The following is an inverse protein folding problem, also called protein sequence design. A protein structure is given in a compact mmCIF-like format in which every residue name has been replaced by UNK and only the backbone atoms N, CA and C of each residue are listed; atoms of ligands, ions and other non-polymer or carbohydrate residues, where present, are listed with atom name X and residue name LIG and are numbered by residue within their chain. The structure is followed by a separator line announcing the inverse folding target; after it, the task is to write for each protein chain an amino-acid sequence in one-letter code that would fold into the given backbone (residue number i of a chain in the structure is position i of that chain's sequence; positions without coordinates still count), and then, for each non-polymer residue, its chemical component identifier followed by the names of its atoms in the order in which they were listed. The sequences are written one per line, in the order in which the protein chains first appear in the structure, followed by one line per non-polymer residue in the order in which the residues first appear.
data_IF_430773779343
#
_entry.id   IF_430773779343
#
_cell.length_a   1.000
_cell.length_b   1.000
_cell.length_c   1.000
_cell.angle_alpha   90.00
_cell.angle_beta   90.00
_cell.angle_gamma   90.00
#
_symmetry.space_group_name_H-M   'P 1'
#
loop_
_entity.id
_entity.type
_entity.pdbx_description
1 polymer ?
#
# COMPACT_ATOMS: atom_id res chain seq x y z
N UNK A 1 3.81 5.99 24.86
CA UNK A 1 2.58 6.67 24.38
C UNK A 1 2.93 6.31 23.03
N UNK A 2 2.26 5.62 21.97
CA UNK A 2 2.36 5.96 20.91
C UNK A 2 1.32 6.68 20.81
N UNK A 3 2.45 7.84 19.86
CA UNK A 3 1.48 8.93 18.85
C UNK A 3 0.66 8.53 17.93
N UNK A 4 -0.83 8.30 18.01
CA UNK A 4 -1.52 8.05 16.79
C UNK A 4 -1.65 9.24 16.39
N UNK A 5 -1.37 9.42 15.05
CA UNK A 5 -1.80 10.13 13.93
C UNK A 5 -2.73 10.00 13.31
N UNK A 6 -3.74 11.16 13.70
CA UNK A 6 -4.89 11.08 13.25
C UNK A 6 -5.17 10.49 11.59
N UNK A 7 -5.70 8.91 11.63
CA UNK A 7 -5.73 8.60 10.18
C UNK A 7 -7.21 9.99 9.69
N UNK A 8 -6.78 10.39 9.06
CA UNK A 8 -7.86 11.51 8.35
C UNK A 8 -8.53 10.43 7.16
N UNK A 9 -9.15 9.72 7.48
CA UNK A 9 -10.10 9.15 6.98
C UNK A 9 -11.12 9.54 6.78
N UNK A 10 -11.39 9.79 5.25
CA UNK A 10 -12.92 10.32 4.06
C UNK A 10 -13.74 11.53 4.31
N UNK A 11 -13.81 11.96 3.45
CA UNK A 11 -15.27 12.90 2.77
C UNK A 11 -14.87 14.33 2.45
N UNK A 12 -14.00 14.93 3.14
CA UNK A 12 -13.63 16.17 2.33
C UNK A 12 -12.47 16.21 1.47
N UNK A 13 -13.44 16.67 0.41
CA UNK A 13 -12.08 17.30 -0.73
C UNK A 13 -11.21 18.35 -0.62
N UNK A 14 -10.43 17.82 0.07
CA UNK A 14 -9.42 19.09 0.18
C UNK A 14 -8.59 19.62 -1.23
N UNK A 15 -7.74 20.55 -1.37
CA UNK A 15 -7.20 21.32 -2.22
C UNK A 15 -5.82 20.23 -2.36
N UNK A 16 -5.23 20.09 -3.73
CA UNK A 16 -4.19 19.68 -3.58
C UNK A 16 -2.82 20.55 -3.10
N UNK A 17 -2.99 21.48 -2.73
CA UNK A 17 -2.34 22.61 -2.47
C UNK A 17 -1.86 22.84 -0.70
N UNK A 18 -3.12 22.47 -0.06
CA UNK A 18 -3.17 21.88 0.82
C UNK A 18 -2.60 20.74 1.53
N UNK A 19 -2.72 19.70 0.60
CA UNK A 19 -1.56 18.53 0.73
C UNK A 19 -0.16 18.56 0.74
N UNK A 20 0.22 19.44 -0.21
CA UNK A 20 1.47 19.73 -0.63
C UNK A 20 2.08 20.96 0.31
N UNK A 21 1.74 21.57 1.14
CA UNK A 21 1.45 22.58 2.45
C UNK A 21 1.79 21.60 3.69
N UNK A 22 0.79 21.10 3.68
CA UNK A 22 1.39 19.80 5.01
C UNK A 22 2.43 18.88 4.48
N UNK A 23 2.92 18.23 3.56
CA UNK A 23 4.13 17.28 3.42
C UNK A 23 5.06 18.48 3.68
N UNK A 24 5.24 19.89 3.32
CA UNK A 24 6.69 20.44 3.03
C UNK A 24 6.53 20.99 4.63
N UNK A 25 5.71 21.17 4.98
CA UNK A 25 6.10 21.97 6.50
C UNK A 25 6.56 20.55 7.36
N UNK A 26 6.47 19.38 6.88
CA UNK A 26 6.74 18.61 8.11
C UNK A 26 8.27 18.37 8.34
N UNK A 27 9.08 18.45 9.35
CA UNK A 27 10.29 18.90 9.79
C UNK A 27 11.08 17.14 10.16
N UNK A 28 11.52 16.56 8.65
CA UNK A 28 12.51 15.67 8.84
C UNK A 28 13.60 15.80 8.40
N UNK A 29 14.73 14.77 9.00
CA UNK A 29 15.79 14.82 8.65
C UNK A 29 16.70 13.38 8.25
N UNK A 30 17.80 13.46 7.30
CA UNK A 30 18.51 11.98 6.85
C UNK A 30 19.79 12.20 7.32
N UNK A 31 20.41 11.41 7.97
CA UNK A 31 21.37 11.08 8.27
C UNK A 31 22.26 9.83 7.54
N UNK A 32 23.85 10.07 7.15
CA UNK A 32 24.95 8.67 6.74
C UNK A 32 25.46 8.21 8.22
N UNK A 33 25.56 6.91 8.73
CA UNK A 33 26.11 7.06 10.24
C UNK A 33 26.69 5.71 9.82
N UNK A 34 28.40 5.63 10.42
CA UNK A 34 28.40 4.39 10.60
C UNK A 34 28.03 3.30 11.68
N UNK A 35 27.96 1.86 11.47
CA UNK A 35 27.43 0.75 12.30
C UNK A 35 28.13 1.36 13.67
N UNK A 36 29.53 1.59 13.62
CA UNK A 36 30.02 2.02 14.77
C UNK A 36 29.43 3.18 15.63
N UNK A 37 28.90 4.12 15.18
CA UNK A 37 28.24 5.17 15.52
C UNK A 37 26.76 4.88 15.57
N UNK A 38 26.22 3.43 15.58
CA UNK A 38 24.71 2.90 16.26
C UNK A 38 25.28 2.65 17.39
N UNK A 39 24.84 3.49 18.51
CA UNK A 39 24.48 2.54 20.04
C UNK A 39 22.99 3.10 20.71
N UNK A 40 22.16 2.07 21.56
CA UNK A 40 21.55 2.42 22.49
C UNK A 40 21.58 2.11 24.03
N UNK A 41 21.15 3.57 24.47
CA UNK A 41 20.86 3.92 25.93
C UNK A 41 19.67 2.10 26.48
N UNK A 42 19.79 2.41 27.95
CA UNK A 42 19.39 1.51 28.97
C UNK A 42 17.91 1.71 28.90
N UNK A 43 17.16 2.86 28.19
CA UNK A 43 15.65 2.77 27.43
C UNK A 43 15.66 2.91 25.77
N UNK A 44 16.77 2.04 24.88
CA UNK A 44 16.22 1.76 23.79
C UNK A 44 16.43 2.86 22.77
N UNK A 45 16.90 4.40 23.73
CA UNK A 45 17.11 5.36 22.31
C UNK A 45 18.50 5.28 21.90
N UNK A 46 18.35 5.90 20.93
CA UNK A 46 19.82 6.24 20.18
C UNK A 46 20.56 7.14 21.46
N UNK A 47 22.13 6.80 21.59
CA UNK A 47 22.50 7.94 22.45
C UNK A 47 23.08 8.73 21.80
N UNK A 48 23.29 8.63 20.43
CA UNK A 48 24.06 10.04 19.16
C UNK A 48 22.70 10.81 19.34
N UNK A 49 22.13 12.20 20.36
CA UNK A 49 21.25 12.83 19.34
C UNK A 49 19.75 12.25 20.57
N UNK A 50 19.61 11.22 21.41
CA UNK A 50 18.43 11.01 22.17
C UNK A 50 17.80 10.64 21.43
N UNK A 51 17.63 10.36 20.23
CA UNK A 51 16.38 9.70 19.42
C UNK A 51 15.41 8.85 20.00
N UNK A 52 14.12 8.80 19.70
CA UNK A 52 13.35 7.49 20.54
C UNK A 52 12.65 6.76 19.04
N UNK A 53 12.98 5.87 19.13
CA UNK A 53 12.35 4.85 17.68
C UNK A 53 10.47 5.04 17.75
N UNK A 54 10.21 5.21 16.80
CA UNK A 54 9.08 4.90 16.25
C UNK A 54 8.85 3.35 16.07
N UNK A 55 7.61 2.81 16.05
CA UNK A 55 7.69 1.11 16.04
C UNK A 55 8.16 0.33 15.09
N UNK A 56 7.86 0.78 13.63
CA UNK A 56 8.55 1.05 12.48
C UNK A 56 9.82 1.23 12.76
N UNK A 57 10.58 2.10 12.94
CA UNK A 57 11.93 2.49 13.51
C UNK A 57 13.40 1.41 14.09
N UNK A 58 12.28 0.58 14.95
CA UNK A 58 12.89 0.17 16.18
C UNK A 58 12.38 -1.52 15.60
N UNK A 59 11.68 -1.72 14.49
CA UNK A 59 11.38 -2.97 13.70
C UNK A 59 12.39 -3.04 12.57
N UNK A 60 13.24 -1.71 11.87
CA UNK A 60 13.85 -1.70 10.67
C UNK A 60 15.02 -1.81 11.56
N UNK A 61 15.68 -1.60 12.82
CA UNK A 61 17.08 -1.76 13.70
C UNK A 61 16.94 -3.28 13.75
N UNK A 62 15.52 -3.91 14.36
CA UNK A 62 15.40 -5.78 14.90
C UNK A 62 15.97 -6.37 13.19
N UNK A 63 15.37 -5.73 12.58
CA UNK A 63 16.04 -6.70 10.89
C UNK A 63 17.29 -6.46 10.79
N UNK A 64 17.83 -5.01 11.04
CA UNK A 64 19.47 -5.06 10.45
C UNK A 64 20.22 -5.90 11.89
N UNK A 65 19.93 -6.02 12.94
CA UNK A 65 20.81 -6.58 14.00
C UNK A 65 20.02 -8.67 14.39
N UNK A 66 19.43 -9.02 12.86
CA UNK A 66 18.63 -10.24 13.25
C UNK A 66 17.73 -10.90 13.98
N UNK A 67 17.60 -9.75 15.03
CA UNK A 67 16.82 -9.77 16.41
C UNK A 67 15.25 -10.11 15.73
N UNK A 68 14.93 -11.47 16.40
CA UNK A 68 13.30 -12.09 16.46
C UNK A 68 12.90 -11.37 16.67
N UNK A 69 11.40 -10.66 16.30
CA UNK A 69 10.33 -9.54 16.56
C UNK A 69 10.02 -10.29 17.88
N UNK A 70 9.22 -11.08 17.82
CA UNK A 70 8.97 -12.13 19.15
C UNK A 70 9.30 -11.54 20.13
N UNK A 71 10.80 -11.79 20.32
CA UNK A 71 11.68 -11.98 21.52
C UNK A 71 11.63 -10.12 21.69
N UNK A 72 12.01 -9.38 20.73
CA UNK A 72 11.73 -7.73 20.84
C UNK A 72 10.77 -7.59 21.83
N UNK A 73 9.29 -8.50 21.17
CA UNK A 73 8.10 -8.19 21.71
C UNK A 73 8.03 -8.55 23.21
N UNK A 74 8.68 -9.28 23.81
CA UNK A 74 8.42 -9.98 25.02
C UNK A 74 9.53 -9.54 25.93
N UNK A 75 10.49 -8.86 25.07
CA UNK A 75 11.66 -8.16 26.22
C UNK A 75 11.03 -6.95 26.65
N UNK A 76 10.32 -6.13 26.07
CA UNK A 76 9.64 -4.77 25.82
C UNK A 76 8.88 -4.94 26.80
N UNK A 77 7.58 -6.30 26.94
CA UNK A 77 6.05 -6.52 27.82
C UNK A 77 6.76 -6.58 28.98
N UNK A 78 8.25 -7.20 29.35
CA UNK A 78 8.79 -7.58 30.66
C UNK A 78 9.32 -6.28 31.25
N UNK A 79 9.48 -4.90 30.84
CA UNK A 79 10.47 -4.29 31.00
C UNK A 79 11.73 -4.33 31.00
N UNK A 80 12.91 -4.98 30.27
CA UNK A 80 13.63 -5.53 29.82
C UNK A 80 14.79 -4.87 29.39
N UNK A 81 14.34 -3.18 28.76
CA UNK A 81 14.98 -2.88 27.79
C UNK A 81 15.99 -2.76 27.87
N UNK A 82 17.19 -2.53 29.06
CA UNK A 82 18.39 -2.42 29.31
C UNK A 82 18.90 -3.63 28.76
N UNK A 83 18.01 -5.13 28.84
CA UNK A 83 19.10 -6.13 28.31
C UNK A 83 18.50 -5.86 26.87
N UNK A 84 17.59 -5.35 26.24
CA UNK A 84 17.60 -5.45 25.20
C UNK A 84 18.40 -4.71 24.54
N UNK A 85 19.07 -3.22 24.86
CA UNK A 85 19.58 -2.25 24.48
C UNK A 85 21.22 -3.05 24.75
N UNK A 86 21.73 -4.08 25.39
CA UNK A 86 22.56 -4.94 25.56
C UNK A 86 22.80 -5.59 24.05
N UNK A 87 21.68 -6.48 24.16
CA UNK A 87 21.56 -7.48 22.84
C UNK A 87 22.20 -7.18 21.76
N UNK A 88 21.34 -5.91 21.37
CA UNK A 88 21.52 -5.00 20.69
C UNK A 88 22.77 -4.31 19.90
N UNK A 89 23.43 -3.83 21.19
CA UNK A 89 24.73 -2.97 21.03
C UNK A 89 25.59 -3.97 20.40
N UNK A 90 25.22 -5.16 21.76
CA UNK A 90 26.38 -6.56 21.33
C UNK A 90 26.17 -6.92 19.58
N UNK A 91 25.17 -7.15 18.88
CA UNK A 91 25.09 -7.47 17.73
C UNK A 91 25.67 -6.21 17.10
N UNK A 92 25.30 -5.22 16.82
CA UNK A 92 25.92 -3.94 16.43
C UNK A 92 27.38 -4.27 16.09
N UNK A 93 28.04 -4.37 17.32
CA UNK A 93 29.55 -4.78 17.78
C UNK A 93 30.21 -6.13 16.94
N UNK A 94 28.95 -6.89 16.91
CA UNK A 94 29.53 -8.39 16.35
C UNK A 94 29.95 -8.28 14.60
N UNK A 95 28.56 -7.57 14.50
CA UNK A 95 28.68 -6.99 12.92
C UNK A 95 29.61 -6.74 12.12
N UNK A 96 30.52 -5.96 13.48
CA UNK A 96 31.73 -4.72 12.46
C UNK A 96 33.11 -5.71 12.04
N UNK A 97 32.82 -7.03 13.26
CA UNK A 97 33.91 -8.11 12.90
C UNK A 97 33.76 -9.65 12.03
N UNK A 98 33.02 -9.51 11.90
CA UNK A 98 32.43 -10.63 10.76
C UNK A 98 32.53 -10.59 9.62
N UNK A 99 32.88 -9.60 8.55
CA UNK A 99 32.99 -9.51 7.43
C UNK A 99 34.66 -9.65 6.80
N UNK A 100 35.23 -10.30 7.39
CA UNK A 100 36.82 -11.00 7.42
C UNK A 100 37.84 -9.91 6.65
N UNK A 101 37.21 -8.93 6.16
CA UNK A 101 37.91 -7.83 5.63
C UNK A 101 38.10 -6.75 6.53
N UNK A 102 39.31 -6.68 6.68
CA UNK A 102 39.74 -5.46 7.66
C UNK A 102 40.03 -4.18 7.48
N UNK A 103 39.93 -3.95 5.47
CA UNK A 103 40.06 -2.95 4.89
C UNK A 103 38.37 -2.12 4.55
N UNK A 104 37.55 -2.87 4.52
CA UNK A 104 36.44 -1.65 4.16
C UNK A 104 35.99 -0.58 4.76
N UNK A 105 35.85 0.89 4.50
CA UNK A 105 35.06 1.37 5.06
C UNK A 105 34.01 1.23 5.17
N UNK A 106 33.73 1.00 6.90
CA UNK A 106 32.35 0.42 8.21
C UNK A 106 31.08 0.88 6.89
N UNK A 107 30.50 -0.19 7.14
CA UNK A 107 29.26 -0.36 6.38
C UNK A 107 28.22 0.91 6.90
N UNK A 108 27.87 1.73 6.09
CA UNK A 108 27.33 3.03 6.16
C UNK A 108 25.87 2.46 6.40
N UNK A 109 24.76 3.09 7.50
CA UNK A 109 23.30 3.16 7.30
C UNK A 109 22.99 4.39 7.37
N UNK A 110 21.78 4.66 6.27
CA UNK A 110 21.09 5.61 6.34
C UNK A 110 20.24 5.59 6.87
N UNK A 111 19.84 6.70 8.11
CA UNK A 111 19.36 6.66 9.35
C UNK A 111 18.32 7.48 8.27
N UNK A 112 16.57 8.03 8.86
CA UNK A 112 15.90 8.79 8.46
C UNK A 112 15.21 9.02 9.99
N UNK A 113 14.95 10.29 10.08
CA UNK A 113 14.32 11.15 11.39
C UNK A 113 13.06 11.76 11.54
N UNK A 114 12.29 11.93 12.11
CA UNK A 114 11.45 13.02 12.11
C UNK A 114 11.16 13.94 13.45
N UNK A 115 10.90 14.67 13.65
CA UNK A 115 10.17 15.56 15.20
C UNK A 115 8.93 15.51 15.11
N UNK A 116 8.13 14.74 16.41
CA UNK A 116 7.21 15.10 17.04
C UNK A 116 6.10 16.32 17.01
N UNK A 117 5.39 16.22 17.49
CA UNK A 117 4.80 17.65 17.85
C UNK A 117 5.50 18.33 19.10
N UNK A 118 6.21 17.76 19.69
CA UNK A 118 6.56 18.27 21.44
C UNK A 118 8.30 18.52 20.38
N UNK A 119 9.17 18.37 19.40
CA UNK A 119 10.02 19.02 19.22
C UNK A 119 11.03 17.71 19.02
N UNK A 120 11.10 16.34 19.74
CA UNK A 120 11.56 15.22 19.94
C UNK A 120 11.92 14.79 18.38
N UNK A 121 13.27 14.36 18.18
CA UNK A 121 13.55 13.29 17.57
C UNK A 121 12.98 12.14 17.24
N UNK A 122 11.92 11.59 16.14
CA UNK A 122 11.67 10.22 16.35
C UNK A 122 12.89 9.24 15.09
N UNK A 123 13.75 7.66 14.89
CA UNK A 123 14.44 7.26 14.48
C UNK A 123 13.01 6.77 14.04
N UNK A 124 12.52 6.86 12.49
CA UNK A 124 11.62 6.40 11.72
C UNK A 124 11.93 5.23 10.98
N UNK A 125 13.24 4.76 10.74
CA UNK A 125 14.43 3.76 10.04
C UNK A 125 15.08 3.94 9.59
N UNK A 126 16.27 3.14 9.92
CA UNK A 126 17.52 2.37 9.44
C UNK A 126 17.20 1.57 8.32
N UNK A 127 18.61 2.12 7.16
CA UNK A 127 18.47 1.15 5.96
C UNK A 127 19.75 0.95 5.58
N UNK A 128 20.51 0.65 4.56
CA UNK A 128 21.82 0.49 3.89
C UNK A 128 21.40 1.52 3.46
N UNK A 129 23.13 2.10 2.81
CA UNK A 129 23.71 3.52 2.08
C UNK A 129 22.60 3.08 0.66
N UNK A 130 22.36 2.08 0.29
CA UNK A 130 21.44 1.46 -0.66
C UNK A 130 19.96 1.87 -1.39
N UNK A 131 19.32 2.68 -0.10
CA UNK A 131 18.46 3.26 -0.22
C UNK A 131 18.04 4.18 -0.96
N UNK A 132 16.96 4.27 -1.68
CA UNK A 132 16.95 5.54 -2.41
C UNK A 132 15.78 6.37 -1.69
N UNK A 133 15.78 7.68 -1.23
CA UNK A 133 14.99 8.21 -0.55
C UNK A 133 14.20 9.18 -1.40
N UNK A 134 13.00 8.99 -1.43
CA UNK A 134 11.98 9.13 -2.52
C UNK A 134 10.49 9.99 -1.24
N UNK A 135 10.78 11.19 -0.77
CA UNK A 135 9.80 11.78 0.07
C UNK A 135 8.22 11.59 -0.31
N UNK A 136 7.53 11.77 0.18
CA UNK A 136 6.21 11.98 -0.32
C UNK A 136 5.70 13.33 -1.19
N UNK A 137 6.36 14.73 0.03
CA UNK A 137 5.79 15.70 -1.00
C UNK A 137 6.53 15.74 -2.63
N UNK A 138 7.76 15.16 -2.51
CA UNK A 138 8.35 15.18 -3.69
C UNK A 138 7.56 14.21 -4.70
N UNK A 139 7.26 12.95 -4.45
CA UNK A 139 5.84 12.21 -5.48
C UNK A 139 5.03 12.61 -5.67
N UNK A 140 4.43 13.65 -4.78
CA UNK A 140 2.86 14.31 -4.84
C UNK A 140 3.10 15.74 -5.75
N UNK A 141 4.27 16.67 -5.44
CA UNK A 141 4.79 17.61 -6.34
C UNK A 141 5.11 17.61 -7.89
N UNK A 142 5.72 16.18 -8.21
CA UNK A 142 5.71 15.50 -9.53
C UNK A 142 4.41 15.55 -10.18
N UNK A 143 3.37 14.67 -9.30
CA UNK A 143 2.00 14.50 -10.03
C UNK A 143 1.50 15.89 -10.27
N UNK A 144 1.66 16.96 -9.09
CA UNK A 144 1.34 18.01 -9.35
C UNK A 144 1.69 18.73 -10.71
N UNK A 145 2.78 18.53 -10.87
CA UNK A 145 3.16 19.69 -12.44
C UNK A 145 3.20 18.94 -13.24
N UNK A 146 2.89 17.49 -13.48
CA UNK A 146 2.63 16.70 -14.48
C UNK A 146 0.93 17.76 -14.95
N UNK A 147 -0.19 18.17 -13.65
CA UNK A 147 -1.29 18.39 -14.69
C UNK A 147 -0.97 19.67 -14.94
N UNK A 148 -1.72 20.16 -15.92
CA UNK A 148 -1.90 21.49 -16.29
C UNK A 148 -1.95 22.84 -14.83
N UNK A 149 -1.92 24.27 -15.33
CA UNK A 149 -2.42 25.01 -14.53
C UNK A 149 -3.50 25.26 -13.82
N UNK A 150 -4.35 25.07 -14.50
CA UNK A 150 -5.82 24.92 -14.64
C UNK A 150 -6.56 23.67 -13.73
N UNK A 151 -5.63 22.45 -14.56
CA UNK A 151 -6.17 21.44 -13.64
C UNK A 151 -5.71 21.30 -12.35
N UNK A 152 -4.60 21.28 -11.90
CA UNK A 152 -3.18 21.63 -10.78
C UNK A 152 -4.25 22.40 -9.49
N UNK A 153 -4.73 23.94 -10.21
CA UNK A 153 -5.38 24.56 -9.29
C UNK A 153 -6.96 24.18 -8.78
N UNK A 154 -7.79 23.42 -9.07
CA UNK A 154 -8.87 22.75 -8.93
C UNK A 154 -8.42 20.99 -8.68
N UNK A 155 -7.81 20.84 -8.80
CA UNK A 155 -7.65 19.19 -8.03
C UNK A 155 -7.44 19.42 -6.90
N UNK A 156 -8.20 18.00 -6.47
CA UNK A 156 -8.53 17.58 -4.97
C UNK A 156 -8.16 16.80 -4.97
N UNK A 157 -7.95 16.35 -3.60
CA UNK A 157 -7.72 15.32 -2.52
C UNK A 157 -9.05 14.32 -2.26
N UNK A 158 -9.50 13.21 -3.10
CA UNK A 158 -10.69 12.46 -2.88
C UNK A 158 -10.92 11.56 -2.11
N UNK A 159 -9.44 11.19 -1.25
CA UNK A 159 -9.11 9.91 -0.29
C UNK A 159 -7.42 10.53 0.38
N UNK A 160 -7.33 10.27 1.11
CA UNK A 160 -5.76 10.56 2.17
C UNK A 160 -5.62 9.23 3.22
N UNK A 161 -4.89 8.72 3.52
CA UNK A 161 -4.66 8.27 4.43
C UNK A 161 -2.73 8.93 4.49
N UNK A 162 -2.36 9.22 5.80
CA UNK A 162 -0.94 10.18 5.82
C UNK A 162 -0.62 9.65 7.12
N UNK A 163 0.26 8.83 7.43
CA UNK A 163 1.01 8.58 8.68
C UNK A 163 1.94 9.36 9.22
N UNK A 164 2.67 9.96 8.38
CA UNK A 164 3.92 10.41 8.00
C UNK A 164 5.28 9.43 7.95
N UNK A 165 4.56 8.37 7.45
CA UNK A 165 5.47 6.93 7.00
C UNK A 165 4.96 6.89 5.71
N UNK A 166 3.74 6.73 5.69
CA UNK A 166 3.35 6.24 4.57
C UNK A 166 2.03 7.09 3.89
N UNK A 167 2.00 7.39 2.53
CA UNK A 167 1.30 8.24 2.09
C UNK A 167 0.35 7.46 0.72
N UNK A 168 -1.18 7.26 1.17
CA UNK A 168 -1.94 6.53 0.00
C UNK A 168 -2.97 7.68 -0.26
N UNK A 169 -2.72 8.09 -1.52
CA UNK A 169 -4.12 9.00 -1.47
C UNK A 169 -4.58 8.97 -3.42
N UNK A 170 -6.02 9.07 -3.19
CA UNK A 170 -6.56 9.18 -4.36
C UNK A 170 -6.70 10.75 -5.30
N UNK A 171 -6.11 11.13 -5.87
CA UNK A 171 -6.35 12.41 -6.70
C UNK A 171 -7.41 12.68 -7.85
N UNK A 172 -8.44 13.57 -8.08
CA UNK A 172 -9.05 13.87 -8.43
C UNK A 172 -9.29 15.69 -9.36
N UNK A 173 -9.20 16.03 -10.44
CA UNK A 173 -9.87 17.09 -10.84
C UNK A 173 -10.65 17.41 -12.29
N UNK A 174 -10.45 18.44 -12.69
CA UNK A 174 -12.27 18.70 -13.52
C UNK A 174 -11.89 17.18 -15.04
N UNK A 175 -13.11 17.14 -15.55
CA UNK A 175 -13.31 15.58 -16.03
C UNK A 175 -13.22 14.59 -15.82
N UNK A 176 -12.88 14.72 -14.28
CA UNK A 176 -12.26 12.97 -13.75
C UNK A 176 -14.12 12.50 -13.95
N UNK A 177 -15.47 13.34 -13.76
CA UNK A 177 -16.32 12.42 -13.64
C UNK A 177 -17.02 11.73 -14.76
N UNK A 178 -17.91 10.82 -14.25
CA UNK A 178 -18.27 9.73 -15.42
C UNK A 178 -19.42 9.52 -14.83
N UNK A 179 -20.71 9.90 -16.08
CA UNK A 179 -21.96 8.96 -15.67
C UNK A 179 -22.31 7.88 -16.77
N UNK A 180 -22.50 6.57 -16.16
CA UNK A 180 -22.62 5.17 -17.15
C UNK A 180 -23.77 4.86 -16.65
N UNK A 181 -24.64 4.52 -17.46
CA UNK A 181 -25.92 3.38 -16.43
C UNK A 181 -26.29 3.98 -16.12
N UNK A 182 -26.62 4.99 -15.94
CA UNK A 182 -27.65 6.00 -14.21
C UNK A 182 -26.63 5.72 -13.10
N UNK A 183 -25.32 5.83 -13.32
CA UNK A 183 -24.25 5.56 -11.84
C UNK A 183 -23.43 6.59 -12.25
N UNK A 184 -22.59 7.15 -11.37
CA UNK A 184 -21.82 8.13 -11.13
C UNK A 184 -20.69 7.42 -10.97
N UNK A 185 -19.52 7.21 -11.94
CA UNK A 185 -17.82 7.42 -10.97
C UNK A 185 -17.05 8.21 -11.09
N UNK A 186 -16.11 8.13 -10.57
CA UNK A 186 -15.02 9.68 -10.74
C UNK A 186 -13.83 8.25 -10.84
N UNK A 187 -13.28 9.08 -11.94
CA UNK A 187 -11.41 8.38 -12.28
C UNK A 187 -10.53 9.75 -12.15
N UNK A 188 -9.49 9.24 -11.91
CA UNK A 188 -8.57 10.09 -11.44
C UNK A 188 -7.07 9.11 -11.04
N UNK A 189 -6.15 9.42 -10.31
CA UNK A 189 -4.77 8.69 -9.34
C UNK A 189 -5.17 8.68 -8.28
N UNK A 190 -4.39 7.30 -8.59
CA UNK A 190 -4.06 6.55 -6.91
C UNK A 190 -2.48 6.53 -6.92
N UNK A 191 -2.08 7.63 -6.07
CA UNK A 191 -0.45 7.87 -5.66
C UNK A 191 -0.22 6.72 -4.22
N UNK A 192 0.89 6.38 -4.25
CA UNK A 192 0.92 5.58 -2.71
C UNK A 192 2.90 5.59 -2.85
N UNK A 193 3.17 5.56 -1.79
CA UNK A 193 4.27 5.90 -1.30
C UNK A 193 4.89 5.74 0.09
N UNK A 194 6.18 5.32 0.60
CA UNK A 194 6.22 4.93 2.14
C UNK A 194 7.95 5.65 2.12
N UNK A 195 7.87 6.01 2.68
CA UNK A 195 9.18 7.22 2.75
C UNK A 195 10.27 5.50 3.74
N UNK A 196 9.84 4.85 4.49
CA UNK A 196 10.24 3.87 5.04
C UNK A 196 10.47 2.57 4.65
N UNK A 197 9.94 2.53 3.30
CA UNK A 197 10.48 1.52 2.48
C UNK A 197 9.44 0.22 2.79
N UNK A 198 8.48 0.20 3.28
CA UNK A 198 7.41 -0.79 3.65
C UNK A 198 6.33 -0.72 2.61
N UNK A 199 6.38 0.22 1.25
CA UNK A 199 5.60 0.47 0.39
C UNK A 199 6.05 0.75 -0.81
N UNK A 200 5.82 0.37 -2.05
CA UNK A 200 6.35 0.98 -3.42
C UNK A 200 5.83 2.58 -3.68
N UNK A 201 6.67 2.77 -4.33
CA UNK A 201 6.27 4.52 -5.16
C UNK A 201 5.19 3.93 -5.99
N UNK A 202 4.40 4.30 -5.87
CA UNK A 202 3.13 3.91 -7.36
C UNK A 202 2.27 5.00 -7.42
N UNK A 203 2.33 5.52 -9.09
CA UNK A 203 0.93 6.54 -9.61
C UNK A 203 0.27 5.55 -10.55
N UNK A 204 -1.17 5.56 -10.13
CA UNK A 204 -1.60 4.58 -11.32
C UNK A 204 -3.11 5.15 -11.68
N UNK A 205 -3.50 4.92 -12.59
CA UNK A 205 -4.97 5.42 -12.33
C UNK A 205 -6.21 4.69 -11.40
N UNK A 206 -6.89 5.15 -11.41
CA UNK A 206 -8.35 5.25 -10.37
C UNK A 206 -9.56 5.17 -10.34
N UNK A 207 -10.51 4.95 -10.23
CA UNK A 207 -11.44 4.60 -10.84
C UNK A 207 -12.43 4.65 -9.25
N UNK A 208 -13.50 5.35 -8.92
CA UNK A 208 -14.18 5.42 -7.90
C UNK A 208 -15.97 5.11 -8.37
N UNK A 209 -16.51 4.27 -7.89
CA UNK A 209 -17.99 4.51 -7.47
C UNK A 209 -18.65 5.03 -6.70
N UNK A 210 -19.53 5.94 -6.93
CA UNK A 210 -19.73 7.56 -6.03
C UNK A 210 -20.91 6.68 -5.02
N UNK A 211 -21.89 6.09 -5.68
CA UNK A 211 -23.12 5.45 -4.89
C UNK A 211 -22.53 4.56 -3.56
N UNK A 212 -21.33 4.27 -3.44
CA UNK A 212 -20.90 2.95 -2.50
C UNK A 212 -19.73 3.52 -2.05
N UNK A 213 -19.07 4.70 -2.49
CA UNK A 213 -17.72 5.01 -1.97
C UNK A 213 -16.76 4.00 -2.07
N UNK A 214 -16.70 3.35 -3.17
CA UNK A 214 -15.81 1.74 -3.29
C UNK A 214 -14.68 2.62 -4.78
N UNK A 215 -13.46 1.69 -4.20
CA UNK A 215 -12.37 2.35 -5.63
C UNK A 215 -11.51 1.12 -5.92
N UNK A 216 -11.51 1.30 -7.18
CA UNK A 216 -10.46 0.44 -8.37
C UNK A 216 -9.35 1.18 -8.40
N UNK A 217 -8.06 0.47 -8.48
CA UNK A 217 -6.84 1.19 -8.95
C UNK A 217 -6.51 0.03 -10.04
N UNK A 218 -6.83 1.05 -11.58
CA UNK A 218 -6.31 0.42 -12.52
C UNK A 218 -5.06 -0.54 -12.64
N UNK A 219 -5.13 -1.67 -12.74
CA UNK A 219 -3.85 -2.22 -12.77
C UNK A 219 -3.29 -2.61 -14.25
N UNK A 220 -2.88 -1.51 -15.23
CA UNK A 220 -2.15 -1.99 -16.11
C UNK A 220 -1.07 -2.84 -16.74
N UNK A 221 -1.33 -3.64 -18.17
CA UNK A 221 -0.09 -4.55 -18.14
C UNK A 221 1.07 -3.84 -18.76
N UNK A 222 0.97 -2.59 -19.13
CA UNK A 222 1.73 -1.93 -20.13
C UNK A 222 2.52 -1.28 -19.72
N UNK A 223 3.37 -1.32 -18.73
CA UNK A 223 4.65 -0.20 -18.26
C UNK A 223 3.95 1.24 -18.23
N UNK A 224 2.72 1.30 -18.22
CA UNK A 224 2.62 3.10 -18.06
C UNK A 224 1.55 3.47 -16.53
N UNK A 225 2.34 2.20 -16.03
CA UNK A 225 1.50 3.34 -14.10
C UNK A 225 3.47 2.40 -13.85
N UNK A 226 3.90 4.07 -12.96
CA UNK A 226 4.75 4.09 -12.21
C UNK A 226 4.44 3.24 -11.06
N UNK A 227 6.07 2.26 -10.66
CA UNK A 227 5.71 1.30 -9.61
C UNK A 227 7.17 1.00 -9.52
N UNK A 228 8.10 1.54 -8.46
CA UNK A 228 9.71 2.10 -8.20
C UNK A 228 9.28 1.76 -6.74
N UNK A 229 10.50 0.58 -6.35
CA UNK A 229 11.49 0.60 -4.90
C UNK A 229 12.04 1.34 -4.84
N UNK A 230 11.97 1.74 -3.27
CA UNK A 230 13.36 2.63 -3.07
C UNK A 230 14.53 2.19 -2.55
N UNK A 231 15.11 1.19 -4.13
CA UNK A 231 16.04 1.05 -3.84
C UNK A 231 16.95 1.11 -5.14
N UNK A 232 18.63 1.60 -4.78
CA UNK A 232 19.61 1.88 -5.91
C UNK A 232 19.33 2.76 -6.21
N UNK A 233 20.00 3.48 -7.18
CA UNK A 233 19.87 5.32 -7.57
C UNK A 233 18.59 5.54 -8.43
N UNK A 234 17.66 6.48 -7.77
CA UNK A 234 16.46 6.08 -8.57
C UNK A 234 16.79 8.03 -9.42
N UNK A 235 17.30 7.97 -10.78
CA UNK A 235 17.28 8.93 -11.49
C UNK A 235 15.58 10.09 -11.09
N UNK A 236 15.67 11.23 -10.56
CA UNK A 236 14.41 11.62 -10.23
C UNK A 236 13.78 12.33 -11.80
N UNK A 237 14.38 12.66 -12.53
CA UNK A 237 13.68 13.75 -13.79
C UNK A 237 13.32 12.46 -14.78
N UNK A 238 13.98 10.76 -14.71
CA UNK A 238 12.93 9.55 -15.62
C UNK A 238 11.90 9.59 -14.32
N UNK A 239 11.87 9.48 -13.15
CA UNK A 239 10.46 9.76 -12.12
C UNK A 239 9.65 10.18 -12.84
N UNK A 240 9.94 11.59 -12.72
CA UNK A 240 9.01 13.03 -13.23
C UNK A 240 8.74 12.87 -14.42
N UNK A 241 9.66 12.09 -15.72
CA UNK A 241 9.18 12.35 -16.77
C UNK A 241 8.05 11.21 -17.29
N UNK A 242 8.20 9.15 -16.21
CA UNK A 242 7.87 8.52 -16.31
C UNK A 242 6.10 9.00 -15.79
N UNK A 243 6.17 9.76 -14.49
CA UNK A 243 4.73 10.38 -13.95
C UNK A 243 4.11 11.28 -14.86
N UNK A 244 4.53 12.33 -16.09
CA UNK A 244 3.88 12.72 -16.91
C UNK A 244 3.45 11.96 -17.33
N UNK A 245 3.81 10.92 -18.28
CA UNK A 245 3.27 10.00 -19.31
C UNK A 245 1.93 9.40 -18.46
N UNK A 246 2.34 8.50 -17.21
CA UNK A 246 0.73 8.41 -16.62
C UNK A 246 0.10 9.11 -16.13
N UNK A 247 0.17 10.19 -16.28
CA UNK A 247 -0.96 11.75 -15.69
C UNK A 247 -1.72 11.76 -17.09
N UNK A 248 -0.59 11.78 -17.85
CA UNK A 248 -0.98 12.02 -19.11
C UNK A 248 -2.14 11.45 -19.93
N UNK A 249 -1.93 10.17 -19.68
CA UNK A 249 -2.83 8.70 -19.94
C UNK A 249 -3.71 8.00 -19.07
N UNK A 250 -4.27 8.77 -17.83
CA UNK A 250 -4.33 8.17 -16.74
C UNK A 250 -6.45 8.29 -17.10
N UNK A 251 -6.58 9.35 -17.68
CA UNK A 251 -8.41 9.14 -17.92
C UNK A 251 -8.53 8.31 -18.81
N UNK A 252 -7.60 8.08 -19.62
CA UNK A 252 -7.91 7.38 -21.13
C UNK A 252 -8.09 5.94 -20.27
N UNK A 253 -6.86 5.83 -19.88
CA UNK A 253 -6.78 4.41 -19.03
C UNK A 253 -7.94 3.39 -18.05
N UNK A 254 -8.24 4.95 -17.06
CA UNK A 254 -9.83 4.79 -16.75
C UNK A 254 -10.51 4.71 -17.00
N UNK A 255 -10.73 5.33 -18.52
CA UNK A 255 -11.95 4.73 -19.19
C UNK A 255 -12.08 3.22 -19.85
N UNK A 256 -10.82 3.00 -20.36
CA UNK A 256 -10.94 1.64 -20.50
C UNK A 256 -11.16 0.85 -19.58
N UNK A 257 -10.67 0.97 -18.14
CA UNK A 257 -10.77 0.33 -17.42
C UNK A 257 -12.47 -0.32 -16.54
N UNK A 258 -12.87 1.18 -16.73
CA UNK A 258 -14.36 0.98 -16.55
C UNK A 258 -15.11 0.69 -17.10
N UNK A 259 -15.32 0.74 -18.89
CA UNK A 259 -15.87 0.03 -19.85
C UNK A 259 -15.81 -1.50 -20.19
N UNK A 260 -14.49 -1.54 -19.57
CA UNK A 260 -14.19 -3.61 -19.09
C UNK A 260 -15.06 -4.02 -17.85
N UNK A 261 -14.73 -2.79 -16.42
CA UNK A 261 -15.64 -3.29 -15.54
C UNK A 261 -16.74 -3.59 -15.44
N UNK A 262 -17.94 -2.65 -16.57
CA UNK A 262 -19.18 -2.69 -17.07
C UNK A 262 -19.71 -3.74 -17.34
N UNK A 263 -18.74 -3.85 -18.83
CA UNK A 263 -18.99 -5.28 -19.58
C UNK A 263 -18.98 -6.59 -18.47
N UNK A 264 -18.12 -6.65 -17.38
CA UNK A 264 -18.18 -7.58 -16.34
C UNK A 264 -19.77 -7.98 -16.18
N UNK A 265 -20.75 -6.92 -16.14
CA UNK A 265 -22.25 -7.32 -15.77
C UNK A 265 -22.99 -8.28 -16.92
N UNK A 266 -22.25 -8.55 -18.39
CA UNK A 266 -22.73 -9.76 -19.35
C UNK A 266 -22.09 -10.84 -18.76
N UNK A 267 -20.91 -11.24 -18.12
CA UNK A 267 -20.36 -12.27 -17.36
C UNK A 267 -21.10 -12.77 -16.63
N UNK A 268 -21.87 -13.79 -16.36
CA UNK A 268 -22.88 -14.38 -15.60
C UNK A 268 -22.00 -15.56 -14.75
N UNK A 269 -21.97 -15.71 -13.39
CA UNK A 269 -21.18 -16.47 -13.15
C UNK A 269 -22.37 -17.84 -12.72
N UNK A 270 -22.23 -18.84 -12.24
CA UNK A 270 -23.23 -19.69 -11.60
C UNK A 270 -22.94 -19.95 -9.77
N UNK A 271 -21.88 -19.96 -9.49
CA UNK A 271 -21.46 -20.42 -8.02
C UNK A 271 -20.80 -18.95 -7.59
N UNK A 272 -21.25 -18.03 -6.94
CA UNK A 272 -20.08 -16.91 -6.57
C UNK A 272 -19.40 -16.94 -5.24
N UNK A 273 -20.09 -17.79 -4.16
CA UNK A 273 -19.04 -18.10 -3.17
C UNK A 273 -17.86 -18.91 -3.47
N UNK A 274 -18.28 -19.61 -3.81
CA UNK A 274 -16.86 -20.74 -4.96
C UNK A 274 -15.79 -20.26 -5.40
N UNK A 275 -16.39 -19.38 -6.10
CA UNK A 275 -15.26 -17.98 -7.08
C UNK A 275 -14.20 -17.46 -6.18
N UNK A 276 -15.04 -16.41 -5.26
CA UNK A 276 -14.23 -15.85 -4.04
C UNK A 276 -13.23 -16.18 -3.22
N UNK A 277 -13.58 -17.68 -3.41
CA UNK A 277 -13.32 -18.88 -2.41
C UNK A 277 -11.86 -18.77 -2.68
N UNK A 278 -11.88 -19.04 -3.89
CA UNK A 278 -11.00 -19.77 -5.10
C UNK A 278 -10.08 -18.63 -5.45
N UNK A 279 -10.50 -17.47 -5.35
CA UNK A 279 -9.69 -16.14 -5.82
C UNK A 279 -8.66 -16.19 -4.33
N UNK A 280 -9.69 -15.58 -3.32
CA UNK A 280 -9.12 -15.53 -2.62
C UNK A 280 -7.53 -16.49 -1.87
N UNK A 281 -7.70 -17.83 -1.78
CA UNK A 281 -6.58 -18.78 -1.97
C UNK A 281 -5.71 -18.18 -3.02
N UNK A 282 -6.17 -18.06 -4.34
CA UNK A 282 -5.14 -18.05 -5.37
C UNK A 282 -4.16 -16.25 -5.35
N UNK A 283 -4.83 -15.82 -4.45
CA UNK A 283 -4.18 -14.40 -4.12
C UNK A 283 -3.46 -14.20 -2.97
N UNK A 284 -3.93 -15.40 -1.83
CA UNK A 284 -3.27 -15.45 -0.60
C UNK A 284 -4.16 -14.12 0.57
N UNK A 285 -4.98 -14.39 -0.22
CA UNK A 285 -6.13 -13.63 0.97
C UNK A 285 -5.87 -14.48 2.33
N UNK A 286 -6.43 -13.61 3.34
CA UNK A 286 -6.83 -14.51 4.68
C UNK A 286 -7.54 -14.21 4.95
N UNK A 287 -8.67 -15.45 5.57
CA UNK A 287 -9.68 -16.04 6.15
C UNK A 287 -11.13 -14.76 6.03
N UNK A 288 -10.09 -13.88 7.22
CA UNK A 288 -11.04 -12.79 7.33
C UNK A 288 -11.08 -11.81 5.68
N UNK A 289 -10.25 -11.49 5.35
CA UNK A 289 -10.91 -10.81 3.84
C UNK A 289 -11.34 -11.57 3.12
N UNK A 290 -11.47 -12.64 3.19
CA UNK A 290 -12.53 -13.76 2.08
C UNK A 290 -13.30 -13.47 2.38
N UNK A 291 -13.84 -13.35 4.15
CA UNK A 291 -15.14 -13.58 4.34
C UNK A 291 -16.00 -12.00 4.16
N UNK A 292 -15.29 -11.13 4.84
CA UNK A 292 -15.23 -9.59 4.09
C UNK A 292 -15.63 -9.84 2.79
N UNK A 293 -15.07 -10.24 2.12
CA UNK A 293 -15.20 -10.30 0.25
C UNK A 293 -16.89 -11.02 0.04
N UNK A 294 -16.73 -11.82 0.78
CA UNK A 294 -18.11 -12.65 0.41
C UNK A 294 -19.39 -11.89 1.24
N UNK A 295 -19.15 -11.22 2.21
CA UNK A 295 -20.08 -10.19 2.76
C UNK A 295 -20.61 -9.13 1.90
N UNK A 296 -19.90 -8.21 1.30
CA UNK A 296 -19.44 -7.56 0.29
C UNK A 296 -19.93 -7.78 -1.13
N UNK A 297 -19.68 -8.79 -1.19
CA UNK A 297 -20.62 -9.51 -2.78
C UNK A 297 -21.91 -9.61 -2.47
N UNK A 298 -22.53 -10.15 -1.21
CA UNK A 298 -24.15 -10.43 -0.59
C UNK A 298 -24.45 -9.37 -0.79
N UNK A 299 -23.85 -8.03 -0.16
CA UNK A 299 -24.34 -6.53 0.21
C UNK A 299 -24.83 -6.15 -1.26
N UNK A 300 -23.48 -5.78 -2.36
CA UNK A 300 -23.24 -6.03 -3.38
C UNK A 300 -24.91 -6.31 -4.46
N UNK A 301 -25.53 -7.19 -4.26
CA UNK A 301 -26.11 -8.18 -5.17
C UNK A 301 -27.73 -7.82 -4.16
N UNK A 302 -27.81 -7.13 -3.34
CA UNK A 302 -28.83 -6.16 -2.86
C UNK A 302 -29.31 -4.73 -3.15
N UNK A 303 -28.27 -4.49 -4.27
CA UNK A 303 -28.42 -3.55 -4.95
C UNK A 303 -29.05 -3.43 -6.44
N UNK A 304 -29.87 -2.53 -6.17
CA UNK A 304 -31.47 -2.54 -7.18
C UNK A 304 -30.44 -2.42 -8.86
N UNK A 305 -29.74 -1.96 -8.81
CA UNK A 305 -28.44 -1.82 -9.79
C UNK A 305 -27.94 -3.16 -10.10
N UNK A 306 -27.72 -4.23 -9.67
CA UNK A 306 -26.84 -4.94 -9.29
C UNK A 306 -27.54 -6.21 -9.99
N UNK A 307 -28.26 -6.95 -8.90
CA UNK A 307 -29.81 -7.77 -8.98
C UNK A 307 -28.85 -9.46 -9.28
N UNK A 308 -28.32 -9.84 -10.31
CA UNK A 308 -27.46 -10.70 -10.57
C UNK A 308 -26.29 -11.58 -10.03
N UNK A 309 -26.12 -12.35 -10.29
CA UNK A 309 -24.63 -12.96 -10.12
C UNK A 309 -23.69 -12.79 -11.82
N UNK A 310 -22.33 -11.91 -11.85
CA UNK A 310 -21.86 -11.75 -12.30
C UNK A 310 -20.26 -11.44 -12.32
N UNK A 311 -19.26 -11.10 -13.14
CA UNK A 311 -18.17 -10.53 -12.84
C UNK A 311 -18.29 -9.66 -12.42
N UNK A 312 -18.75 -8.46 -12.75
CA UNK A 312 -19.03 -7.24 -11.93
C UNK A 312 -19.36 -7.07 -10.99
N UNK A 313 -20.77 -7.75 -10.08
CA UNK A 313 -20.92 -8.07 -8.79
C UNK A 313 -20.03 -8.58 -7.95
N UNK A 314 -19.03 -9.65 -8.26
CA UNK A 314 -18.01 -10.45 -7.17
C UNK A 314 -17.05 -9.00 -7.37
N UNK A 315 -16.30 -8.48 -8.51
CA UNK A 315 -15.42 -7.44 -7.97
C UNK A 315 -15.76 -6.59 -7.32
N UNK A 316 -17.40 -6.07 -7.45
CA UNK A 316 -17.60 -4.50 -6.78
C UNK A 316 -17.47 -4.87 -5.06
N UNK A 317 -18.67 -6.39 -4.78
CA UNK A 317 -17.88 -6.68 -3.50
C UNK A 317 -16.62 -6.83 -3.08
N UNK A 318 -15.75 -7.16 -3.86
CA UNK A 318 -14.10 -6.81 -3.42
C UNK A 318 -13.84 -5.61 -3.04
N UNK A 319 -13.89 -4.81 -3.99
CA UNK A 319 -13.95 -3.41 -3.77
C UNK A 319 -15.16 -2.91 -2.36
N UNK A 320 -15.88 -2.99 -2.24
CA UNK A 320 -17.10 -2.81 -1.23
C UNK A 320 -16.50 -3.23 0.70
N UNK A 321 -15.38 -4.90 0.64
CA UNK A 321 -14.75 -5.10 1.29
C UNK A 321 -13.88 -4.49 1.83
N UNK A 322 -12.66 -3.86 0.80
CA UNK A 322 -11.93 -2.76 0.64
C UNK A 322 -12.34 -1.76 1.75
N UNK A 323 -13.31 -1.03 2.02
CA UNK A 323 -13.77 -0.11 2.68
C UNK A 323 -14.06 -0.94 4.16
N UNK A 324 -13.83 -1.32 3.99
CA UNK A 324 -14.44 -1.96 6.01
C UNK A 324 -12.68 -2.06 6.23
N UNK A 325 -11.85 -2.06 5.39
CA UNK A 325 -10.45 -2.48 6.15
C UNK A 325 -9.93 -1.24 7.16
N UNK A 326 -9.40 -1.45 8.53
CA UNK A 326 -8.57 -0.52 8.98
C UNK A 326 -7.60 0.01 8.61
N UNK A 327 -7.01 -0.98 7.99
CA UNK A 327 -5.36 -0.34 7.22
C UNK A 327 -5.60 0.01 5.87
N UNK A 328 -5.15 1.68 5.66
CA UNK A 328 -5.03 2.06 4.39
C UNK A 328 -4.05 1.15 3.48
N UNK A 329 -3.48 0.65 4.09
CA UNK A 329 -2.49 -0.09 2.84
C UNK A 329 -3.36 -2.01 2.55
N UNK A 330 -4.40 -2.16 3.36
CA UNK A 330 -5.10 -3.45 2.94
C UNK A 330 -6.12 -2.92 2.22
N UNK A 331 -6.63 -1.83 2.04
CA UNK A 331 -7.48 -1.62 1.76
C UNK A 331 -6.87 -1.07 -0.08
N UNK A 332 -5.68 -0.41 -0.07
CA UNK A 332 -5.27 -0.45 -1.60
C UNK A 332 -4.79 -1.63 -2.14
N UNK A 333 -4.54 -3.00 -1.59
CA UNK A 333 -4.27 -4.10 -2.04
C UNK A 333 -5.38 -4.91 -2.33
N UNK A 334 -6.67 -4.82 -1.90
CA UNK A 334 -7.86 -5.31 -2.05
C UNK A 334 -8.46 -4.03 -3.49
N UNK A 335 -8.44 -3.28 -3.71
CA UNK A 335 -8.23 -1.78 -4.93
C UNK A 335 -7.42 -2.32 -5.60
N UNK A 336 -6.48 -2.62 -5.83
CA UNK A 336 -5.47 -3.62 -6.43
C UNK A 336 -6.17 -4.72 -7.22
N UNK A 337 -6.48 -5.46 -5.98
CA UNK A 337 -6.77 -7.11 -6.87
C UNK A 337 -7.72 -6.56 -7.68
N UNK A 338 -8.92 -6.20 -7.17
CA UNK A 338 -9.92 -5.80 -8.25
C UNK A 338 -9.99 -5.23 -9.47
N UNK A 339 -8.67 -4.18 -9.71
CA UNK A 339 -8.23 -3.59 -10.82
C UNK A 339 -7.65 -4.76 -11.56
N UNK A 340 -6.84 -5.74 -10.96
CA UNK A 340 -6.21 -6.84 -11.59
C UNK A 340 -6.98 -7.87 -12.41
N UNK A 341 -8.31 -8.29 -11.49
CA UNK A 341 -9.64 -8.93 -11.67
C UNK A 341 -9.88 -8.22 -13.15
N UNK A 342 -10.40 -7.57 -13.31
CA UNK A 342 -10.93 -6.06 -14.36
C UNK A 342 -9.98 -6.38 -15.41
N UNK A 343 -9.05 -6.49 -15.54
CA UNK A 343 -8.01 -6.45 -16.58
C UNK A 343 -7.75 -7.93 -17.16
N UNK A 344 -7.91 -8.88 -16.14
CA UNK A 344 -7.56 -10.56 -16.41
C UNK A 344 -8.50 -11.01 -17.32
N UNK A 345 -9.11 -10.36 -18.00
CA UNK A 345 -10.52 -11.31 -18.48
C UNK A 345 -11.21 -12.60 -17.55
N UNK A 346 -12.12 -12.09 -16.98
CA UNK A 346 -12.65 -13.17 -16.15
C UNK A 346 -13.61 -14.32 -16.61
N UNK A 347 -13.87 -14.41 -18.07
CA UNK A 347 -14.27 -15.22 -18.72
C UNK A 347 -13.04 -16.14 -19.00
N UNK A 348 -12.02 -15.88 -19.09
CA UNK A 348 -10.74 -16.73 -19.17
C UNK A 348 -10.27 -17.65 -17.98
N UNK A 349 -10.53 -16.93 -16.82
CA UNK A 349 -10.38 -17.36 -15.14
C UNK A 349 -11.58 -18.54 -15.11
N UNK A 350 -12.79 -18.61 -15.82
CA UNK A 350 -13.81 -19.18 -15.22
C UNK A 350 -13.72 -20.98 -15.15
N UNK A 351 -13.61 -21.32 -16.41
CA UNK A 351 -13.44 -22.75 -17.23
C UNK A 351 -11.66 -23.63 -16.32
N UNK A 352 -10.82 -22.49 -15.58
CA UNK A 352 -9.80 -23.09 -15.16
C UNK A 352 -10.43 -23.47 -13.56
N UNK A 353 -11.15 -22.47 -12.80
CA UNK A 353 -11.79 -22.37 -11.56
C UNK A 353 -12.37 -23.62 -11.61
N UNK A 354 -13.67 -23.62 -12.66
CA UNK A 354 -14.57 -24.56 -12.59
C UNK A 354 -13.95 -26.11 -12.78
N UNK A 355 -12.51 -26.29 -13.66
CA UNK A 355 -11.78 -27.54 -13.59
C UNK A 355 -11.14 -27.51 -12.66
N UNK A 356 -10.13 -27.14 -11.95
CA UNK A 356 -9.86 -27.24 -10.53
C UNK A 356 -11.18 -27.60 -9.43
N UNK A 357 -12.40 -27.37 -9.70
CA UNK A 357 -12.95 -27.65 -8.29
C UNK A 357 -13.77 -28.89 -8.81
N UNK A 358 -14.21 -29.41 -9.85
CA UNK A 358 -14.52 -30.67 -10.32
C UNK A 358 -13.14 -32.11 -9.98
N UNK A 359 -12.19 -31.52 -10.11
CA UNK A 359 -10.95 -32.25 -9.18
C UNK A 359 -10.88 -32.55 -7.89
N UNK A 360 -11.06 -31.19 -7.08
CA UNK A 360 -11.70 -31.55 -5.72
C UNK A 360 -12.92 -31.87 -5.74
N UNK A 361 -13.93 -32.20 -5.93
CA UNK A 361 -15.10 -32.73 -5.72
C UNK A 361 -14.66 -34.04 -6.73
N UNK A 362 -14.61 -34.39 -7.04
CA UNK A 362 -13.83 -35.29 -7.29
C UNK A 362 -12.71 -36.62 -6.23
N UNK A 363 -11.85 -35.84 -6.10
CA UNK A 363 -11.47 -36.10 -4.88
C UNK A 363 -11.91 -36.27 -3.46
N UNK A 364 -12.34 -36.00 -3.38
CA UNK A 364 -13.69 -35.92 -1.95
C UNK A 364 -14.59 -37.02 -2.06
N UNK A 365 -15.00 -37.49 -3.40
CA UNK A 365 -15.57 -38.50 -3.09
C UNK A 365 -15.11 -40.01 -3.46
N UNK A 366 -13.72 -40.13 -3.90
CA UNK A 366 -13.10 -40.69 -3.76
C UNK A 366 -12.49 -41.12 -2.46
N UNK A 367 -12.47 -40.55 -1.71
CA UNK A 367 -12.08 -40.19 0.01
C UNK A 367 -13.45 -40.34 0.66
N UNK A 368 -14.43 -40.39 0.26
CA UNK A 368 -15.59 -40.73 0.88
C UNK A 368 -16.08 -42.52 0.63
N UNK A 369 -16.02 -42.78 0.10
CA UNK A 369 -15.92 -44.04 -0.89
C UNK A 369 -14.89 -44.97 -0.16
N UNK A 370 -13.87 -44.67 0.38
CA UNK A 370 -12.48 -45.25 1.01
C UNK A 370 -13.27 -45.21 2.45
N UNK A 371 -13.86 -44.98 3.07
CA UNK A 371 -14.27 -44.77 4.65
C UNK A 371 -15.55 -45.59 4.96
N UNK A 372 -16.13 -46.06 4.40
CA UNK A 372 -17.26 -46.83 4.15
C UNK A 372 -17.14 -48.20 3.89
#
# INVERSE_FOLDING_TARGET
MISTYDNVMFGDSRPLTDLLDQLSNERKHDEIRSYSGLKLDDECKLVDGGATFTKRGFASLCRLTSMPPAMVDWLCRKDYQPQLAGFINAEIAGLQFDDGQANRPGKRIFTRFREDAKGNQLCRALFSDRYAAVDANVLVAMVADALTASEREQARVHRLSYDGDELLCNLVWPGCDRQVGGEAYQVGIAIQTSEIGTLRMQVQPWIGRLVCANGLIVCTRTGEAVSKRHVGKIDLNQLAADIRVTVGSALAQADRALVQFLAGRKVKLADSDRIIIQLGRDHRLTTEQTKRWLRGHETTLSEPTVGEVSAFSIINGLTRSAQESEMASERTQLESLAGRLVSGRFDALYPEIEAEWRRVETRASMLSDEVL
#
